data_IF_483454785809
#
_entry.id   IF_483454785809
#
_cell.length_a   1.000
_cell.length_b   1.000
_cell.length_c   1.000
_cell.angle_alpha   90.00
_cell.angle_beta   90.00
_cell.angle_gamma   90.00
#
_symmetry.space_group_name_H-M   'P 1'
#
loop_
_entity.id
_entity.type
_entity.pdbx_description
1 polymer ?
2 non-polymer ?
3 non-polymer ?
4 non-polymer ?
5 non-polymer ?
6 water ?
#
# COMPACT_ATOMS: atom_id res chain seq x y z
N UNK A 2 15.38 -19.89 13.95
CA UNK A 2 14.84 -18.92 14.91
C UNK A 2 13.66 -19.52 15.66
N UNK A 3 12.50 -18.91 15.51
CA UNK A 3 11.29 -19.33 16.15
C UNK A 3 10.62 -20.42 15.36
N UNK A 4 9.53 -20.92 15.89
CA UNK A 4 8.81 -21.96 15.23
C UNK A 4 8.15 -21.45 13.98
N UNK A 5 7.73 -20.20 13.99
CA UNK A 5 7.07 -19.63 12.80
C UNK A 5 8.07 -19.58 11.66
N UNK A 6 9.27 -19.15 11.94
CA UNK A 6 10.29 -19.06 10.91
C UNK A 6 10.56 -20.43 10.34
N UNK A 7 10.75 -21.41 11.21
CA UNK A 7 11.06 -22.74 10.75
C UNK A 7 9.97 -23.28 9.86
N UNK A 8 8.73 -23.08 10.21
CA UNK A 8 7.65 -23.51 9.38
C UNK A 8 7.69 -22.80 8.05
N UNK A 9 7.81 -21.48 8.08
CA UNK A 9 7.83 -20.72 6.84
C UNK A 9 8.97 -21.12 5.94
N UNK A 10 10.16 -21.21 6.50
CA UNK A 10 11.31 -21.51 5.69
C UNK A 10 11.32 -22.87 5.03
N UNK A 11 10.73 -23.84 5.67
CA UNK A 11 10.70 -25.16 5.12
C UNK A 11 9.55 -25.40 4.19
N UNK A 12 8.63 -24.47 4.11
CA UNK A 12 7.42 -24.70 3.33
C UNK A 12 7.69 -24.61 1.83
N UNK A 13 6.98 -25.44 1.07
CA UNK A 13 6.98 -25.31 -0.38
C UNK A 13 6.28 -24.02 -0.75
N UNK A 14 6.89 -23.25 -1.65
CA UNK A 14 6.31 -21.98 -2.11
C UNK A 14 5.56 -22.26 -3.41
N UNK A 15 4.22 -22.26 -3.41
CA UNK A 15 3.49 -22.59 -4.64
C UNK A 15 3.69 -21.54 -5.71
N UNK A 16 3.36 -21.92 -6.94
CA UNK A 16 3.52 -21.02 -8.07
C UNK A 16 2.67 -19.77 -7.90
N UNK A 17 3.03 -18.71 -8.64
CA UNK A 17 2.17 -17.53 -8.68
C UNK A 17 0.80 -17.88 -9.27
N UNK A 18 0.76 -18.78 -10.24
CA UNK A 18 -0.53 -19.21 -10.78
C UNK A 18 -1.38 -19.89 -9.72
N UNK A 19 -0.78 -20.81 -8.95
CA UNK A 19 -1.51 -21.47 -7.88
C UNK A 19 -2.06 -20.46 -6.88
N UNK A 20 -1.25 -19.48 -6.50
CA UNK A 20 -1.59 -18.52 -5.47
C UNK A 20 -2.46 -17.37 -5.97
N UNK A 21 -2.73 -17.28 -7.28
CA UNK A 21 -3.61 -16.29 -7.88
C UNK A 21 -3.10 -14.86 -7.74
N UNK A 22 -1.81 -14.67 -7.44
CA UNK A 22 -1.34 -13.32 -7.12
C UNK A 22 -1.13 -12.43 -8.33
N UNK A 23 -1.26 -12.98 -9.55
CA UNK A 23 -1.23 -12.12 -10.72
C UNK A 23 -2.57 -11.47 -11.04
N UNK A 24 -3.65 -11.90 -10.38
CA UNK A 24 -4.99 -11.38 -10.66
C UNK A 24 -5.20 -10.02 -10.02
N UNK A 25 -5.64 -9.03 -10.81
CA UNK A 25 -6.01 -7.77 -10.18
C UNK A 25 -7.12 -7.98 -9.15
N UNK A 26 -7.97 -8.99 -9.37
CA UNK A 26 -9.12 -9.25 -8.51
C UNK A 26 -8.77 -10.11 -7.29
N UNK A 27 -7.48 -10.35 -7.05
CA UNK A 27 -7.02 -11.16 -5.93
C UNK A 27 -7.68 -10.77 -4.60
N UNK A 28 -8.01 -11.79 -3.80
CA UNK A 28 -8.51 -11.60 -2.44
C UNK A 28 -7.69 -12.44 -1.47
N UNK A 29 -7.44 -11.90 -0.27
CA UNK A 29 -6.68 -12.63 0.74
C UNK A 29 -7.54 -13.29 1.80
N UNK A 30 -8.88 -13.22 1.68
CA UNK A 30 -9.75 -13.49 2.82
C UNK A 30 -9.66 -14.93 3.29
N UNK A 31 -9.50 -15.87 2.37
CA UNK A 31 -9.43 -17.29 2.71
C UNK A 31 -8.01 -17.74 3.08
N UNK A 32 -7.05 -16.82 3.12
CA UNK A 32 -5.65 -17.17 3.31
C UNK A 32 -5.25 -17.05 4.77
N UNK A 33 -4.47 -18.03 5.23
CA UNK A 33 -3.82 -17.90 6.54
C UNK A 33 -2.67 -16.91 6.47
N UNK A 34 -2.23 -16.43 7.65
CA UNK A 34 -1.05 -15.58 7.69
C UNK A 34 0.13 -16.24 6.98
N UNK A 35 0.40 -17.50 7.31
CA UNK A 35 1.50 -18.23 6.67
C UNK A 35 1.37 -18.21 5.16
N UNK A 36 0.17 -18.46 4.62
CA UNK A 36 0.02 -18.42 3.17
C UNK A 36 0.28 -17.02 2.61
N UNK A 37 -0.08 -15.95 3.34
CA UNK A 37 0.27 -14.63 2.85
C UNK A 37 1.80 -14.45 2.84
N UNK A 38 2.52 -15.08 3.76
CA UNK A 38 3.97 -15.02 3.72
C UNK A 38 4.52 -15.78 2.51
N UNK A 39 3.92 -16.93 2.17
CA UNK A 39 4.33 -17.67 0.99
C UNK A 39 4.04 -16.88 -0.28
N UNK A 40 2.85 -16.28 -0.37
CA UNK A 40 2.56 -15.35 -1.45
C UNK A 40 3.66 -14.30 -1.57
N UNK A 41 4.10 -13.73 -0.44
CA UNK A 41 5.11 -12.68 -0.49
C UNK A 41 6.45 -13.22 -1.01
N UNK A 42 6.86 -14.41 -0.56
CA UNK A 42 8.06 -15.02 -1.11
C UNK A 42 7.93 -15.17 -2.62
N UNK A 43 6.76 -15.66 -3.07
CA UNK A 43 6.55 -15.85 -4.51
C UNK A 43 6.69 -14.53 -5.27
N UNK A 44 6.21 -13.42 -4.69
CA UNK A 44 6.36 -12.12 -5.34
C UNK A 44 7.83 -11.77 -5.55
N UNK A 45 8.64 -11.87 -4.49
CA UNK A 45 10.07 -11.59 -4.63
C UNK A 45 10.71 -12.52 -5.64
N UNK A 46 10.29 -13.77 -5.66
CA UNK A 46 10.92 -14.77 -6.52
C UNK A 46 10.60 -14.49 -7.99
N UNK A 47 9.32 -14.29 -8.31
CA UNK A 47 8.92 -14.17 -9.71
C UNK A 47 9.21 -12.79 -10.29
N UNK A 48 9.54 -11.82 -9.46
CA UNK A 48 10.12 -10.57 -9.94
C UNK A 48 11.64 -10.67 -10.06
N UNK A 49 12.17 -11.86 -9.91
CA UNK A 49 13.59 -12.13 -10.02
C UNK A 49 14.50 -11.47 -8.99
N UNK A 50 13.93 -10.96 -7.92
CA UNK A 50 14.68 -10.30 -6.88
C UNK A 50 15.53 -11.23 -6.05
N UNK A 51 15.04 -12.41 -5.75
CA UNK A 51 15.78 -13.34 -4.94
C UNK A 51 17.08 -13.73 -5.63
N UNK A 52 16.95 -14.11 -6.87
CA UNK A 52 18.08 -14.52 -7.65
C UNK A 52 19.00 -13.35 -8.02
N UNK A 53 18.45 -12.27 -8.56
CA UNK A 53 19.28 -11.15 -8.99
C UNK A 53 20.01 -10.43 -7.88
N UNK A 54 19.47 -10.43 -6.67
CA UNK A 54 20.07 -9.77 -5.55
C UNK A 54 20.64 -10.72 -4.52
N UNK A 55 20.62 -12.00 -4.85
CA UNK A 55 21.28 -13.03 -4.04
C UNK A 55 20.74 -13.06 -2.61
N UNK A 56 19.42 -13.11 -2.50
CA UNK A 56 18.80 -13.20 -1.19
C UNK A 56 18.86 -14.63 -0.68
N UNK A 57 19.33 -14.80 0.55
CA UNK A 57 19.25 -16.11 1.20
C UNK A 57 17.81 -16.38 1.63
N UNK A 58 17.37 -17.64 1.46
CA UNK A 58 15.97 -17.97 1.73
C UNK A 58 15.59 -17.65 3.18
N UNK A 59 16.43 -18.04 4.14
CA UNK A 59 16.11 -17.81 5.55
C UNK A 59 16.04 -16.32 5.85
N UNK A 60 16.88 -15.51 5.21
CA UNK A 60 16.88 -14.08 5.46
C UNK A 60 15.59 -13.43 4.96
N UNK A 61 15.17 -13.78 3.74
CA UNK A 61 13.91 -13.25 3.23
C UNK A 61 12.74 -13.66 4.10
N UNK A 62 12.72 -14.92 4.53
CA UNK A 62 11.63 -15.39 5.40
C UNK A 62 11.62 -14.62 6.72
N UNK A 63 12.79 -14.42 7.32
CA UNK A 63 12.83 -13.67 8.58
C UNK A 63 12.38 -12.23 8.36
N UNK A 64 12.82 -11.60 7.26
CA UNK A 64 12.42 -10.23 6.97
C UNK A 64 10.90 -10.13 6.82
N UNK A 65 10.30 -11.06 6.05
CA UNK A 65 8.85 -11.02 5.87
C UNK A 65 8.14 -11.15 7.20
N UNK A 66 8.60 -12.06 8.06
CA UNK A 66 7.94 -12.23 9.34
C UNK A 66 8.17 -11.02 10.23
N UNK A 67 9.34 -10.38 10.14
CA UNK A 67 9.58 -9.15 10.91
C UNK A 67 8.64 -8.03 10.49
N UNK A 68 8.43 -7.88 9.18
CA UNK A 68 7.50 -6.87 8.67
C UNK A 68 6.09 -7.16 9.17
N UNK A 69 5.61 -8.39 8.96
CA UNK A 69 4.26 -8.75 9.40
C UNK A 69 4.10 -8.50 10.89
N UNK A 70 5.12 -8.86 11.66
CA UNK A 70 5.06 -8.68 13.11
C UNK A 70 4.90 -7.22 13.51
N UNK A 71 5.43 -6.30 12.70
CA UNK A 71 5.44 -4.89 13.10
C UNK A 71 4.26 -4.10 12.54
N UNK A 72 3.26 -4.78 11.98
CA UNK A 72 1.93 -4.22 11.86
C UNK A 72 1.10 -4.63 13.08
N UNK A 73 0.15 -3.79 13.46
CA UNK A 73 -0.62 -3.99 14.68
C UNK A 73 -1.87 -4.82 14.39
N UNK A 74 -2.09 -5.86 15.17
CA UNK A 74 -3.24 -6.72 14.94
C UNK A 74 -4.55 -6.17 15.49
N UNK A 75 -4.53 -5.00 16.15
CA UNK A 75 -5.76 -4.40 16.67
C UNK A 75 -6.11 -3.10 15.95
N UNK A 76 -5.55 -2.90 14.76
CA UNK A 76 -5.91 -1.79 13.88
C UNK A 76 -6.70 -2.40 12.73
N UNK A 77 -7.93 -1.93 12.53
CA UNK A 77 -8.88 -2.69 11.72
C UNK A 77 -8.47 -2.78 10.25
N UNK A 78 -7.97 -1.69 9.68
CA UNK A 78 -7.62 -1.65 8.27
C UNK A 78 -6.13 -1.55 7.99
N UNK A 79 -5.43 -0.61 8.63
CA UNK A 79 -4.00 -0.39 8.34
C UNK A 79 -3.16 -1.40 9.12
N UNK A 80 -3.16 -2.64 8.62
CA UNK A 80 -2.50 -3.75 9.28
C UNK A 80 -1.74 -4.55 8.22
N UNK A 81 -1.22 -5.72 8.61
CA UNK A 81 -0.41 -6.51 7.69
C UNK A 81 -1.19 -6.86 6.42
N UNK A 82 -2.49 -7.16 6.53
CA UNK A 82 -3.21 -7.56 5.32
C UNK A 82 -3.33 -6.41 4.34
N UNK A 83 -3.44 -5.17 4.82
CA UNK A 83 -3.48 -4.04 3.89
C UNK A 83 -2.14 -3.88 3.17
N UNK A 84 -1.03 -4.01 3.91
CA UNK A 84 0.29 -3.94 3.29
C UNK A 84 0.49 -5.10 2.32
N UNK A 85 0.09 -6.30 2.72
CA UNK A 85 0.21 -7.45 1.83
C UNK A 85 -0.58 -7.22 0.54
N UNK A 86 -1.82 -6.72 0.65
CA UNK A 86 -2.62 -6.48 -0.55
C UNK A 86 -2.03 -5.37 -1.41
N UNK A 87 -1.49 -4.33 -0.79
CA UNK A 87 -0.80 -3.29 -1.55
C UNK A 87 0.34 -3.89 -2.35
N UNK A 88 1.15 -4.74 -1.73
CA UNK A 88 2.24 -5.38 -2.44
C UNK A 88 1.71 -6.31 -3.53
N UNK A 89 0.62 -7.01 -3.25
CA UNK A 89 0.04 -7.89 -4.28
C UNK A 89 -0.45 -7.07 -5.47
N UNK A 90 -1.06 -5.91 -5.22
CA UNK A 90 -1.45 -5.05 -6.34
C UNK A 90 -0.23 -4.56 -7.11
N UNK A 91 0.85 -4.22 -6.41
CA UNK A 91 2.09 -3.86 -7.09
C UNK A 91 2.61 -5.01 -7.96
N UNK A 92 2.59 -6.23 -7.44
CA UNK A 92 2.98 -7.40 -8.24
C UNK A 92 2.11 -7.52 -9.49
N UNK A 93 0.79 -7.38 -9.32
CA UNK A 93 -0.09 -7.56 -10.45
C UNK A 93 0.09 -6.45 -11.48
N UNK A 94 0.23 -5.19 -11.03
CA UNK A 94 0.48 -4.10 -11.97
C UNK A 94 1.78 -4.31 -12.72
N UNK A 95 2.78 -4.87 -12.04
CA UNK A 95 4.08 -5.11 -12.69
C UNK A 95 3.99 -6.24 -13.69
N UNK A 96 3.26 -7.30 -13.33
CA UNK A 96 3.16 -8.51 -14.17
C UNK A 96 2.00 -8.42 -15.16
N UNK A 97 0.76 -8.55 -14.65
CA UNK A 97 -0.39 -8.46 -15.53
C UNK A 97 -0.45 -7.10 -16.22
N UNK A 98 -0.09 -6.05 -15.50
CA UNK A 98 -0.08 -4.75 -16.14
C UNK A 98 1.16 -4.46 -16.96
N UNK A 99 2.12 -5.39 -16.95
CA UNK A 99 3.37 -5.34 -17.72
C UNK A 99 4.24 -4.13 -17.39
N UNK A 100 3.98 -3.43 -16.28
CA UNK A 100 4.85 -2.31 -15.90
C UNK A 100 6.27 -2.78 -15.61
N UNK A 101 6.47 -4.06 -15.31
CA UNK A 101 7.82 -4.51 -15.00
C UNK A 101 8.76 -4.34 -16.19
N UNK A 102 8.23 -4.34 -17.41
CA UNK A 102 9.07 -4.18 -18.59
C UNK A 102 9.70 -2.79 -18.71
N UNK A 103 9.13 -1.79 -18.02
CA UNK A 103 9.58 -0.41 -18.10
C UNK A 103 10.46 0.02 -16.93
N UNK A 104 10.60 -0.82 -15.92
CA UNK A 104 11.33 -0.51 -14.70
C UNK A 104 12.54 -1.41 -14.58
N UNK A 105 13.55 -0.94 -13.85
CA UNK A 105 14.68 -1.82 -13.57
C UNK A 105 14.35 -2.70 -12.36
N UNK A 106 15.13 -3.77 -12.19
CA UNK A 106 14.97 -4.62 -11.02
C UNK A 106 15.28 -3.87 -9.73
N UNK A 107 16.18 -2.89 -9.79
CA UNK A 107 16.45 -2.08 -8.61
C UNK A 107 15.24 -1.21 -8.24
N UNK A 108 14.55 -0.67 -9.25
CA UNK A 108 13.34 0.09 -8.94
C UNK A 108 12.25 -0.81 -8.38
N UNK A 109 12.11 -2.01 -8.95
CA UNK A 109 11.06 -2.95 -8.55
C UNK A 109 11.33 -3.45 -7.13
N UNK A 110 12.60 -3.70 -6.83
CA UNK A 110 13.01 -4.08 -5.48
C UNK A 110 12.53 -3.05 -4.46
N UNK A 111 12.81 -1.77 -4.73
CA UNK A 111 12.39 -0.70 -3.83
C UNK A 111 10.87 -0.63 -3.73
N UNK A 112 10.17 -0.70 -4.87
CA UNK A 112 8.72 -0.60 -4.86
C UNK A 112 8.09 -1.72 -4.04
N UNK A 113 8.57 -2.95 -4.20
CA UNK A 113 7.96 -4.06 -3.47
C UNK A 113 8.23 -3.94 -1.97
N UNK A 114 9.47 -3.63 -1.60
CA UNK A 114 9.76 -3.39 -0.18
C UNK A 114 8.90 -2.27 0.35
N UNK A 115 8.80 -1.16 -0.41
CA UNK A 115 8.05 -0.02 0.08
C UNK A 115 6.57 -0.37 0.23
N UNK A 116 6.02 -1.10 -0.74
CA UNK A 116 4.61 -1.52 -0.65
C UNK A 116 4.37 -2.33 0.61
N UNK A 117 5.24 -3.32 0.86
CA UNK A 117 5.08 -4.15 2.04
C UNK A 117 5.29 -3.37 3.35
N UNK A 118 6.15 -2.35 3.32
CA UNK A 118 6.56 -1.66 4.54
C UNK A 118 5.78 -0.37 4.81
N UNK A 119 4.90 0.06 3.91
CA UNK A 119 4.57 1.49 3.85
C UNK A 119 3.66 1.97 4.98
N UNK A 120 3.03 1.06 5.74
CA UNK A 120 2.22 1.48 6.89
C UNK A 120 2.73 0.87 8.20
N UNK A 121 3.98 0.44 8.26
CA UNK A 121 4.50 -0.22 9.46
C UNK A 121 4.20 0.57 10.73
N UNK A 122 3.75 -0.15 11.77
CA UNK A 122 3.45 0.41 13.09
C UNK A 122 2.36 1.48 13.04
N UNK A 123 1.47 1.40 12.05
CA UNK A 123 0.29 2.26 12.02
C UNK A 123 -0.56 2.01 13.27
N UNK A 124 -1.08 3.09 13.85
CA UNK A 124 -1.80 3.01 15.11
C UNK A 124 -3.29 3.27 14.95
N UNK A 125 -3.80 3.26 13.72
CA UNK A 125 -5.22 3.46 13.52
C UNK A 125 -5.69 4.89 13.58
N UNK A 126 -4.79 5.87 13.62
CA UNK A 126 -5.18 7.28 13.54
C UNK A 126 -4.34 7.94 12.46
N UNK A 127 -4.88 9.04 11.92
CA UNK A 127 -4.21 9.69 10.81
C UNK A 127 -3.28 10.80 11.29
N UNK A 128 -2.65 11.49 10.34
CA UNK A 128 -1.69 12.53 10.70
C UNK A 128 -2.35 13.67 11.46
N UNK A 129 -3.60 14.01 11.08
CA UNK A 129 -4.32 15.08 11.76
C UNK A 129 -4.45 14.78 13.25
N UNK A 130 -4.77 13.53 13.59
CA UNK A 130 -4.90 13.17 15.00
C UNK A 130 -3.56 13.23 15.71
N UNK A 131 -2.50 12.69 15.09
CA UNK A 131 -1.17 12.72 15.68
C UNK A 131 -0.75 14.15 15.99
N UNK A 132 -1.02 15.08 15.07
CA UNK A 132 -0.71 16.49 15.30
C UNK A 132 -1.60 17.06 16.40
N UNK A 133 -2.92 16.88 16.29
CA UNK A 133 -3.84 17.50 17.24
C UNK A 133 -3.61 16.98 18.65
N UNK A 134 -3.28 15.70 18.80
CA UNK A 134 -3.06 15.08 20.10
C UNK A 134 -1.68 15.39 20.69
N UNK A 135 -0.82 16.11 19.97
CA UNK A 135 0.55 16.38 20.44
C UNK A 135 1.30 15.08 20.69
N UNK A 136 1.07 14.09 19.84
CA UNK A 136 1.82 12.85 19.91
C UNK A 136 3.31 13.12 19.73
N UNK A 137 4.17 12.31 20.36
CA UNK A 137 5.62 12.50 20.18
C UNK A 137 6.08 12.54 18.73
N UNK A 138 5.48 11.74 17.83
CA UNK A 138 5.90 11.76 16.44
C UNK A 138 5.72 13.15 15.81
N UNK A 139 4.73 13.91 16.28
CA UNK A 139 4.48 15.24 15.76
C UNK A 139 5.57 16.23 16.16
N UNK A 140 6.37 15.90 17.18
CA UNK A 140 7.52 16.71 17.52
C UNK A 140 8.75 16.37 16.66
N UNK A 141 8.74 15.20 16.01
CA UNK A 141 9.84 14.74 15.18
C UNK A 141 9.68 15.16 13.72
N UNK A 142 8.47 15.20 13.20
CA UNK A 142 8.22 15.43 11.79
C UNK A 142 7.13 16.48 11.60
N UNK A 143 7.35 17.38 10.65
CA UNK A 143 6.41 18.48 10.43
C UNK A 143 5.27 18.09 9.49
N UNK A 144 5.57 17.27 8.47
CA UNK A 144 4.61 16.86 7.46
C UNK A 144 4.79 15.36 7.21
N UNK A 145 3.76 14.73 6.65
CA UNK A 145 3.78 13.30 6.37
C UNK A 145 4.27 12.52 7.59
N UNK A 146 3.69 12.83 8.76
CA UNK A 146 4.28 12.41 10.02
C UNK A 146 4.33 10.89 10.12
N UNK A 147 3.17 10.23 9.96
CA UNK A 147 3.16 8.77 10.08
C UNK A 147 4.05 8.14 9.02
N UNK A 148 4.04 8.71 7.80
CA UNK A 148 4.82 8.11 6.72
C UNK A 148 6.33 8.19 6.99
N UNK A 149 6.81 9.29 7.57
CA UNK A 149 8.19 9.31 8.05
C UNK A 149 8.45 8.20 9.05
N UNK A 150 7.49 7.95 9.95
CA UNK A 150 7.64 6.87 10.91
C UNK A 150 7.62 5.50 10.23
N UNK A 151 6.74 5.32 9.23
CA UNK A 151 6.73 4.06 8.51
C UNK A 151 8.08 3.78 7.88
N UNK A 152 8.73 4.81 7.31
CA UNK A 152 10.05 4.60 6.74
C UNK A 152 11.08 4.27 7.80
N UNK A 153 11.05 4.97 8.94
CA UNK A 153 11.96 4.65 10.04
C UNK A 153 11.85 3.18 10.42
N UNK A 154 10.62 2.68 10.54
CA UNK A 154 10.40 1.28 10.88
C UNK A 154 10.94 0.37 9.78
N UNK A 155 10.68 0.75 8.53
CA UNK A 155 11.14 -0.04 7.40
C UNK A 155 12.65 -0.21 7.44
N UNK A 156 13.36 0.90 7.64
CA UNK A 156 14.82 0.87 7.68
C UNK A 156 15.34 0.07 8.88
N UNK A 157 14.69 0.21 10.04
CA UNK A 157 15.10 -0.57 11.20
C UNK A 157 15.03 -2.06 10.91
N UNK A 158 13.95 -2.51 10.26
CA UNK A 158 13.82 -3.94 9.97
C UNK A 158 14.82 -4.39 8.93
N UNK A 159 15.02 -3.58 7.87
CA UNK A 159 16.00 -3.91 6.83
C UNK A 159 17.41 -4.06 7.41
N UNK A 160 17.69 -3.39 8.51
CA UNK A 160 19.02 -3.41 9.09
C UNK A 160 19.19 -4.45 10.20
N UNK A 161 18.10 -5.11 10.59
CA UNK A 161 18.15 -6.02 11.72
C UNK A 161 18.98 -7.25 11.39
N UNK A 162 19.69 -7.81 12.37
CA UNK A 162 20.46 -9.04 12.12
C UNK A 162 19.57 -10.16 11.63
N UNK A 163 19.99 -10.82 10.56
CA UNK A 163 19.24 -11.90 9.98
C UNK A 163 18.14 -11.49 9.03
N UNK A 164 17.88 -10.19 8.89
CA UNK A 164 16.80 -9.67 8.05
C UNK A 164 17.30 -8.86 6.86
N UNK A 165 18.61 -8.89 6.58
CA UNK A 165 19.20 -7.91 5.65
C UNK A 165 19.09 -8.39 4.21
N UNK A 166 17.86 -8.30 3.68
CA UNK A 166 17.60 -8.73 2.32
C UNK A 166 18.30 -7.86 1.28
N UNK A 167 18.85 -6.71 1.67
CA UNK A 167 19.60 -5.88 0.73
C UNK A 167 21.11 -6.04 0.89
N UNK A 168 21.57 -7.02 1.66
CA UNK A 168 23.00 -7.15 1.91
C UNK A 168 23.76 -7.39 0.61
N UNK A 169 23.12 -8.01 -0.39
CA UNK A 169 23.79 -8.28 -1.66
C UNK A 169 23.98 -7.09 -2.56
N UNK A 170 23.39 -5.94 -2.24
CA UNK A 170 23.57 -4.77 -3.07
C UNK A 170 24.91 -4.12 -2.77
N UNK A 171 25.53 -3.56 -3.81
CA UNK A 171 26.69 -2.69 -3.63
C UNK A 171 26.25 -1.39 -2.94
N UNK A 172 27.24 -0.64 -2.44
CA UNK A 172 26.90 0.53 -1.65
C UNK A 172 26.11 1.55 -2.47
N UNK A 173 26.49 1.76 -3.75
CA UNK A 173 25.74 2.75 -4.53
C UNK A 173 24.33 2.26 -4.85
N UNK A 174 24.17 0.96 -5.14
CA UNK A 174 22.82 0.43 -5.33
C UNK A 174 22.02 0.49 -4.04
N UNK A 175 22.68 0.22 -2.92
CA UNK A 175 21.99 0.28 -1.63
C UNK A 175 21.46 1.68 -1.35
N UNK A 176 22.33 2.70 -1.50
CA UNK A 176 21.89 4.08 -1.29
C UNK A 176 20.72 4.43 -2.20
N UNK A 177 20.83 4.12 -3.49
CA UNK A 177 19.74 4.47 -4.42
C UNK A 177 18.44 3.78 -4.03
N UNK A 178 18.52 2.50 -3.65
CA UNK A 178 17.33 1.74 -3.29
C UNK A 178 16.68 2.31 -2.02
N UNK A 179 17.48 2.62 -0.99
CA UNK A 179 16.91 3.24 0.21
C UNK A 179 16.20 4.54 -0.12
N UNK A 180 16.78 5.34 -1.02
CA UNK A 180 16.15 6.63 -1.31
C UNK A 180 14.84 6.45 -2.07
N UNK A 181 14.78 5.50 -3.00
CA UNK A 181 13.53 5.21 -3.69
C UNK A 181 12.49 4.69 -2.70
N UNK A 182 12.90 3.79 -1.79
CA UNK A 182 11.99 3.31 -0.76
C UNK A 182 11.42 4.47 0.04
N UNK A 183 12.29 5.37 0.48
CA UNK A 183 11.83 6.48 1.30
C UNK A 183 10.81 7.34 0.55
N UNK A 184 11.11 7.69 -0.70
CA UNK A 184 10.17 8.55 -1.42
C UNK A 184 8.91 7.79 -1.80
N UNK A 185 9.00 6.46 -1.96
CA UNK A 185 7.80 5.66 -2.23
C UNK A 185 6.89 5.59 -1.01
N UNK A 186 7.48 5.44 0.18
CA UNK A 186 6.66 5.40 1.38
C UNK A 186 6.07 6.77 1.66
N UNK A 187 6.88 7.82 1.55
CA UNK A 187 6.37 9.17 1.76
C UNK A 187 5.25 9.47 0.76
N UNK A 188 5.34 8.93 -0.45
CA UNK A 188 4.29 9.15 -1.44
C UNK A 188 2.92 8.66 -1.00
N UNK A 189 2.84 7.69 -0.08
CA UNK A 189 1.53 7.17 0.30
C UNK A 189 0.76 8.11 1.22
N UNK A 190 1.36 9.24 1.60
CA UNK A 190 0.63 10.32 2.26
C UNK A 190 -0.30 10.94 1.23
N UNK A 191 -1.59 10.74 1.40
CA UNK A 191 -2.54 11.26 0.46
C UNK A 191 -2.36 12.76 0.22
N UNK A 192 -1.89 13.48 1.21
CA UNK A 192 -1.65 14.88 1.04
C UNK A 192 -0.63 15.15 -0.06
N UNK A 193 0.39 14.32 -0.13
CA UNK A 193 1.40 14.47 -1.17
C UNK A 193 0.88 14.04 -2.55
N UNK A 194 0.06 13.00 -2.60
CA UNK A 194 -0.60 12.64 -3.84
C UNK A 194 -1.40 13.82 -4.38
N UNK A 195 -2.19 14.46 -3.52
CA UNK A 195 -3.05 15.55 -3.95
C UNK A 195 -2.21 16.73 -4.45
N UNK A 196 -1.07 16.97 -3.80
CA UNK A 196 -0.24 18.11 -4.20
C UNK A 196 0.46 17.85 -5.53
N UNK A 197 0.82 16.61 -5.82
CA UNK A 197 1.69 16.34 -6.96
C UNK A 197 0.97 15.77 -8.17
N UNK A 198 -0.29 15.32 -8.01
CA UNK A 198 -0.92 14.56 -9.09
C UNK A 198 -1.27 15.45 -10.27
N UNK A 199 -1.51 16.73 -10.03
CA UNK A 199 -1.87 17.62 -11.13
C UNK A 199 -0.83 17.64 -12.23
N UNK A 200 0.45 17.62 -11.84
CA UNK A 200 1.52 17.59 -12.84
C UNK A 200 1.47 16.30 -13.65
N UNK A 201 1.27 15.18 -12.95
CA UNK A 201 1.19 13.89 -13.63
C UNK A 201 0.02 13.86 -14.60
N UNK A 202 -1.15 14.31 -14.16
CA UNK A 202 -2.33 14.27 -15.01
C UNK A 202 -2.16 15.12 -16.27
N UNK A 203 -1.51 16.30 -16.14
CA UNK A 203 -1.36 17.16 -17.31
C UNK A 203 -0.34 16.60 -18.28
N UNK A 204 0.78 16.06 -17.78
CA UNK A 204 1.73 15.39 -18.66
C UNK A 204 1.07 14.27 -19.45
N UNK A 205 0.25 13.46 -18.77
CA UNK A 205 -0.49 12.39 -19.44
C UNK A 205 -1.48 12.96 -20.45
N UNK A 206 -2.27 13.97 -20.03
CA UNK A 206 -3.25 14.55 -20.94
C UNK A 206 -2.60 15.08 -22.21
N UNK A 207 -1.45 15.75 -22.08
CA UNK A 207 -0.78 16.32 -23.24
C UNK A 207 0.06 15.29 -24.00
N UNK A 208 0.12 14.06 -23.49
CA UNK A 208 0.97 13.00 -24.04
C UNK A 208 2.44 13.44 -24.01
N UNK A 209 2.81 14.15 -22.95
CA UNK A 209 4.19 14.57 -22.75
C UNK A 209 4.89 13.76 -21.68
N UNK A 210 4.19 12.82 -21.07
CA UNK A 210 4.78 12.02 -20.00
C UNK A 210 5.92 11.16 -20.56
N UNK A 211 7.08 11.24 -19.91
CA UNK A 211 8.29 10.62 -20.42
C UNK A 211 8.99 9.92 -19.25
N UNK A 212 8.81 8.59 -19.16
CA UNK A 212 9.41 7.81 -18.09
C UNK A 212 10.93 7.88 -18.07
N UNK A 213 11.56 8.30 -19.18
CA UNK A 213 13.01 8.44 -19.22
C UNK A 213 13.49 9.66 -18.45
N UNK A 214 12.61 10.62 -18.20
CA UNK A 214 12.97 11.79 -17.42
C UNK A 214 12.99 11.42 -15.93
N UNK A 215 14.14 11.59 -15.23
CA UNK A 215 14.20 11.14 -13.83
C UNK A 215 13.16 11.78 -12.93
N UNK A 216 12.82 13.05 -13.17
CA UNK A 216 11.80 13.68 -12.33
C UNK A 216 10.44 13.03 -12.58
N UNK A 217 10.08 12.80 -13.85
CA UNK A 217 8.81 12.15 -14.18
C UNK A 217 8.79 10.71 -13.72
N UNK A 218 9.95 10.03 -13.77
CA UNK A 218 10.04 8.68 -13.22
C UNK A 218 9.69 8.68 -11.74
N UNK A 219 10.29 9.60 -10.95
CA UNK A 219 9.97 9.63 -9.52
C UNK A 219 8.49 9.91 -9.30
N UNK A 220 7.95 10.87 -10.06
CA UNK A 220 6.53 11.18 -10.01
C UNK A 220 5.68 9.95 -10.29
N UNK A 221 6.05 9.19 -11.32
CA UNK A 221 5.27 8.02 -11.67
C UNK A 221 5.29 6.98 -10.56
N UNK A 222 6.47 6.73 -9.96
CA UNK A 222 6.52 5.75 -8.89
C UNK A 222 5.64 6.18 -7.71
N UNK A 223 5.56 7.49 -7.44
CA UNK A 223 4.70 7.97 -6.38
C UNK A 223 3.23 7.71 -6.70
N UNK A 224 2.83 7.97 -7.95
CA UNK A 224 1.45 7.71 -8.37
C UNK A 224 1.13 6.23 -8.32
N UNK A 225 2.10 5.38 -8.68
CA UNK A 225 1.90 3.93 -8.66
C UNK A 225 1.75 3.43 -7.23
N UNK A 226 2.53 3.98 -6.29
CA UNK A 226 2.35 3.65 -4.89
C UNK A 226 0.92 3.97 -4.44
N UNK A 227 0.44 5.17 -4.79
CA UNK A 227 -0.93 5.52 -4.40
C UNK A 227 -1.93 4.58 -5.03
N UNK A 228 -1.72 4.23 -6.31
CA UNK A 228 -2.66 3.36 -7.01
C UNK A 228 -2.78 2.01 -6.30
N UNK A 229 -1.64 1.46 -5.85
CA UNK A 229 -1.67 0.18 -5.12
C UNK A 229 -2.26 0.35 -3.73
N UNK A 230 -1.88 1.42 -3.04
CA UNK A 230 -2.38 1.70 -1.68
C UNK A 230 -3.90 1.77 -1.65
N UNK A 231 -4.51 2.39 -2.66
CA UNK A 231 -5.96 2.58 -2.67
C UNK A 231 -6.72 1.44 -3.32
N UNK A 232 -6.04 0.37 -3.73
CA UNK A 232 -6.60 -0.56 -4.71
C UNK A 232 -7.80 -1.36 -4.21
N UNK A 233 -8.08 -1.35 -2.90
CA UNK A 233 -9.33 -1.95 -2.44
C UNK A 233 -10.53 -1.36 -3.16
N UNK A 234 -10.44 -0.09 -3.56
CA UNK A 234 -11.51 0.59 -4.28
C UNK A 234 -11.75 0.03 -5.68
N UNK A 235 -10.84 -0.81 -6.17
CA UNK A 235 -10.99 -1.44 -7.49
C UNK A 235 -11.43 -2.90 -7.41
N UNK A 236 -11.50 -3.48 -6.21
CA UNK A 236 -11.74 -4.91 -6.08
C UNK A 236 -13.16 -5.27 -6.47
N UNK A 237 -13.42 -6.54 -6.81
CA UNK A 237 -14.80 -6.99 -6.98
C UNK A 237 -15.65 -6.61 -5.78
N UNK A 238 -16.93 -6.33 -6.04
CA UNK A 238 -17.79 -5.79 -4.99
C UNK A 238 -17.79 -6.61 -3.70
N UNK A 239 -17.80 -7.95 -3.72
CA UNK A 239 -17.75 -8.68 -2.44
C UNK A 239 -16.55 -8.30 -1.58
N UNK A 240 -15.41 -8.08 -2.21
CA UNK A 240 -14.21 -7.71 -1.49
C UNK A 240 -14.31 -6.28 -1.01
N UNK A 241 -14.62 -5.38 -1.88
CA UNK A 241 -14.74 -3.98 -1.55
C UNK A 241 -15.70 -3.73 -0.39
N UNK A 242 -16.82 -4.44 -0.40
CA UNK A 242 -17.78 -4.32 0.68
C UNK A 242 -17.15 -4.64 2.01
N UNK A 243 -16.36 -5.70 2.06
CA UNK A 243 -15.73 -6.10 3.31
C UNK A 243 -14.61 -5.14 3.73
N UNK A 244 -13.77 -4.71 2.78
CA UNK A 244 -12.72 -3.76 3.13
C UNK A 244 -13.34 -2.47 3.66
N UNK A 245 -14.48 -2.06 3.09
CA UNK A 245 -15.19 -0.88 3.57
C UNK A 245 -15.56 -1.01 5.05
N UNK A 246 -15.93 -2.23 5.49
CA UNK A 246 -16.22 -2.45 6.91
C UNK A 246 -15.02 -2.07 7.76
N UNK A 247 -13.83 -2.49 7.34
CA UNK A 247 -12.62 -2.23 8.12
C UNK A 247 -12.27 -0.75 8.12
N UNK A 248 -12.30 -0.10 6.95
CA UNK A 248 -12.04 1.34 6.90
C UNK A 248 -12.98 2.09 7.83
N UNK A 249 -14.28 1.79 7.75
CA UNK A 249 -15.25 2.47 8.60
C UNK A 249 -14.97 2.21 10.07
N UNK A 250 -14.62 0.96 10.41
CA UNK A 250 -14.35 0.62 11.81
C UNK A 250 -13.19 1.45 12.34
N UNK A 251 -12.13 1.56 11.55
CA UNK A 251 -10.96 2.33 11.97
C UNK A 251 -11.26 3.82 12.02
N UNK A 252 -11.98 4.34 11.02
CA UNK A 252 -12.38 5.75 11.04
C UNK A 252 -13.23 6.07 12.26
N UNK A 253 -14.26 5.25 12.50
CA UNK A 253 -15.16 5.55 13.62
C UNK A 253 -14.45 5.37 14.95
N UNK A 254 -13.48 4.46 15.01
CA UNK A 254 -12.70 4.30 16.24
C UNK A 254 -11.87 5.55 16.52
N UNK A 255 -11.30 6.16 15.48
CA UNK A 255 -10.63 7.45 15.68
C UNK A 255 -11.63 8.50 16.17
N UNK A 256 -12.83 8.54 15.57
CA UNK A 256 -13.83 9.49 16.04
C UNK A 256 -14.17 9.32 17.50
N UNK A 257 -14.24 8.06 17.97
CA UNK A 257 -14.46 7.83 19.40
C UNK A 257 -13.31 8.38 20.23
N UNK A 258 -12.08 8.17 19.78
CA UNK A 258 -10.91 8.69 20.49
C UNK A 258 -10.93 10.22 20.53
N UNK A 259 -11.29 10.86 19.43
CA UNK A 259 -11.32 12.32 19.40
C UNK A 259 -12.34 12.87 20.40
N UNK A 260 -13.47 12.17 20.56
CA UNK A 260 -14.47 12.59 21.54
C UNK A 260 -13.96 12.40 22.97
N UNK A 261 -13.39 11.23 23.26
CA UNK A 261 -13.06 10.89 24.64
C UNK A 261 -11.77 11.58 25.09
N UNK A 262 -10.76 11.59 24.23
CA UNK A 262 -9.44 12.08 24.62
C UNK A 262 -9.21 13.53 24.27
N UNK A 263 -9.75 14.01 23.14
CA UNK A 263 -9.55 15.39 22.74
C UNK A 263 -10.77 16.28 22.95
N UNK A 264 -11.92 15.70 23.36
CA UNK A 264 -13.14 16.45 23.61
C UNK A 264 -13.51 17.33 22.42
N UNK A 265 -13.45 16.75 21.22
CA UNK A 265 -13.87 17.40 19.98
C UNK A 265 -14.84 16.48 19.25
N UNK A 266 -15.76 17.10 18.47
CA UNK A 266 -16.70 16.30 17.68
C UNK A 266 -16.06 15.92 16.36
N UNK A 267 -16.04 14.64 15.99
CA UNK A 267 -15.35 14.24 14.76
C UNK A 267 -16.11 14.68 13.52
N UNK A 268 -15.36 14.79 12.42
CA UNK A 268 -15.99 15.04 11.12
C UNK A 268 -16.88 13.86 10.75
N UNK A 269 -17.76 14.10 9.77
CA UNK A 269 -18.72 13.07 9.36
C UNK A 269 -18.00 11.78 9.00
N UNK A 270 -16.82 11.90 8.39
CA UNK A 270 -16.07 10.74 7.93
C UNK A 270 -15.74 9.79 9.08
N UNK A 271 -15.66 10.30 10.30
CA UNK A 271 -15.25 9.53 11.46
C UNK A 271 -16.33 9.51 12.53
N UNK A 272 -17.56 9.87 12.19
CA UNK A 272 -18.67 9.96 13.12
C UNK A 272 -19.60 8.77 12.88
N UNK A 273 -19.62 7.82 13.81
CA UNK A 273 -20.42 6.62 13.63
C UNK A 273 -21.89 6.94 13.39
N UNK A 274 -22.37 8.08 13.93
CA UNK A 274 -23.75 8.49 13.70
C UNK A 274 -24.08 8.66 12.23
N UNK A 275 -23.07 8.90 11.39
CA UNK A 275 -23.27 9.15 9.97
C UNK A 275 -23.01 7.91 9.12
N UNK A 276 -23.12 6.71 9.71
CA UNK A 276 -22.73 5.51 8.97
C UNK A 276 -23.60 5.30 7.75
N UNK A 277 -24.85 5.75 7.78
CA UNK A 277 -25.71 5.59 6.61
C UNK A 277 -25.23 6.44 5.43
N UNK A 278 -24.28 7.36 5.63
CA UNK A 278 -23.74 8.17 4.55
C UNK A 278 -22.52 7.54 3.88
N UNK A 279 -22.07 6.37 4.33
CA UNK A 279 -20.86 5.77 3.75
C UNK A 279 -20.97 5.62 2.24
N UNK A 280 -22.09 5.16 1.67
CA UNK A 280 -22.17 5.09 0.20
C UNK A 280 -21.87 6.41 -0.50
N UNK A 281 -22.54 7.51 -0.09
CA UNK A 281 -22.25 8.79 -0.71
C UNK A 281 -20.80 9.20 -0.50
N UNK A 282 -20.23 8.82 0.64
CA UNK A 282 -18.84 9.17 0.93
C UNK A 282 -17.88 8.37 0.05
N UNK A 283 -18.22 7.11 -0.22
CA UNK A 283 -17.42 6.30 -1.13
C UNK A 283 -17.44 6.88 -2.54
N UNK A 284 -18.63 7.30 -3.00
CA UNK A 284 -18.73 7.94 -4.30
C UNK A 284 -17.89 9.22 -4.34
N UNK A 285 -18.01 10.05 -3.30
CA UNK A 285 -17.20 11.26 -3.23
C UNK A 285 -15.70 11.00 -3.30
N UNK A 286 -15.24 9.99 -2.57
CA UNK A 286 -13.83 9.62 -2.60
C UNK A 286 -13.41 9.10 -3.97
N UNK A 287 -14.25 8.28 -4.61
CA UNK A 287 -13.92 7.76 -5.92
C UNK A 287 -13.75 8.90 -6.93
N UNK A 288 -14.71 9.84 -6.94
CA UNK A 288 -14.64 10.95 -7.87
C UNK A 288 -13.46 11.87 -7.58
N UNK A 289 -13.23 12.17 -6.32
CA UNK A 289 -12.23 13.18 -5.95
C UNK A 289 -10.81 12.65 -6.05
N UNK A 290 -10.61 11.37 -5.70
CA UNK A 290 -9.27 10.82 -5.48
C UNK A 290 -8.94 9.71 -6.47
N UNK A 291 -9.89 8.82 -6.76
CA UNK A 291 -9.51 7.53 -7.34
C UNK A 291 -9.58 7.49 -8.87
N UNK A 292 -10.68 7.97 -9.46
CA UNK A 292 -10.94 7.72 -10.87
C UNK A 292 -9.83 8.28 -11.77
N UNK A 293 -9.43 9.54 -11.56
CA UNK A 293 -8.44 10.13 -12.44
C UNK A 293 -7.11 9.41 -12.36
N UNK A 294 -6.80 8.85 -11.17
CA UNK A 294 -5.55 8.12 -11.00
C UNK A 294 -5.55 6.83 -11.83
N UNK A 295 -6.60 6.02 -11.70
CA UNK A 295 -6.64 4.79 -12.47
C UNK A 295 -6.84 5.06 -13.96
N UNK A 296 -7.49 6.17 -14.30
CA UNK A 296 -7.59 6.56 -15.71
C UNK A 296 -6.20 6.92 -16.26
N UNK A 297 -5.47 7.74 -15.53
CA UNK A 297 -4.12 8.13 -15.96
C UNK A 297 -3.19 6.91 -16.06
N UNK A 298 -3.29 5.98 -15.11
CA UNK A 298 -2.42 4.80 -15.14
C UNK A 298 -2.61 3.99 -16.42
N UNK A 299 -3.85 3.91 -16.94
CA UNK A 299 -4.07 3.12 -18.14
C UNK A 299 -3.42 3.76 -19.37
N UNK A 300 -3.23 5.08 -19.35
CA UNK A 300 -2.43 5.72 -20.39
C UNK A 300 -0.96 5.32 -20.30
N UNK A 301 -0.50 4.93 -19.11
CA UNK A 301 0.87 4.44 -19.01
C UNK A 301 0.94 2.98 -19.41
N UNK A 302 -0.03 2.18 -18.97
CA UNK A 302 -0.14 0.79 -19.40
C UNK A 302 -1.61 0.46 -19.60
N UNK A 303 -1.99 0.17 -20.85
CA UNK A 303 -3.37 -0.22 -21.13
C UNK A 303 -3.77 -1.48 -20.36
N UNK A 304 -2.82 -2.34 -20.04
CA UNK A 304 -3.17 -3.57 -19.32
C UNK A 304 -3.51 -3.33 -17.85
N UNK A 305 -3.42 -2.10 -17.37
CA UNK A 305 -3.90 -1.78 -16.02
C UNK A 305 -5.36 -1.37 -16.03
N UNK A 306 -6.01 -1.41 -17.20
CA UNK A 306 -7.44 -1.13 -17.29
C UNK A 306 -8.32 -1.88 -16.28
N UNK A 307 -8.05 -3.13 -15.89
CA UNK A 307 -8.92 -3.77 -14.89
C UNK A 307 -9.03 -2.99 -13.59
N UNK A 308 -7.99 -2.24 -13.21
CA UNK A 308 -8.12 -1.42 -12.02
C UNK A 308 -9.16 -0.32 -12.23
N UNK A 309 -9.07 0.37 -13.37
CA UNK A 309 -10.03 1.41 -13.70
C UNK A 309 -11.44 0.84 -13.82
N UNK A 310 -11.55 -0.30 -14.51
CA UNK A 310 -12.85 -0.94 -14.65
C UNK A 310 -13.44 -1.30 -13.29
N UNK A 311 -12.63 -1.86 -12.39
CA UNK A 311 -13.13 -2.23 -11.09
C UNK A 311 -13.56 -1.02 -10.29
N UNK A 312 -12.82 0.08 -10.42
CA UNK A 312 -13.20 1.33 -9.75
C UNK A 312 -14.55 1.83 -10.25
N UNK A 313 -14.76 1.80 -11.57
CA UNK A 313 -16.03 2.29 -12.11
C UNK A 313 -17.20 1.44 -11.62
N UNK A 314 -17.02 0.12 -11.55
CA UNK A 314 -18.12 -0.76 -11.13
C UNK A 314 -18.46 -0.54 -9.66
N UNK A 315 -17.47 -0.27 -8.82
CA UNK A 315 -17.76 0.01 -7.42
C UNK A 315 -18.48 1.35 -7.28
N UNK A 316 -18.11 2.35 -8.08
CA UNK A 316 -18.81 3.63 -8.03
C UNK A 316 -20.28 3.45 -8.38
N UNK A 317 -20.56 2.55 -9.34
CA UNK A 317 -21.94 2.25 -9.72
C UNK A 317 -22.71 1.64 -8.54
N UNK A 318 -22.11 0.67 -7.86
CA UNK A 318 -22.76 0.03 -6.73
C UNK A 318 -22.93 0.99 -5.56
N UNK A 319 -21.90 1.78 -5.26
CA UNK A 319 -22.01 2.73 -4.15
C UNK A 319 -23.03 3.82 -4.46
N UNK A 320 -23.06 4.33 -5.70
CA UNK A 320 -24.05 5.34 -6.03
C UNK A 320 -25.47 4.79 -5.96
N UNK A 321 -25.67 3.52 -6.33
CA UNK A 321 -26.98 2.91 -6.18
C UNK A 321 -27.37 2.78 -4.72
N UNK A 322 -26.40 2.49 -3.86
CA UNK A 322 -26.69 2.38 -2.43
C UNK A 322 -26.97 3.75 -1.83
N UNK A 323 -26.25 4.79 -2.28
CA UNK A 323 -26.50 6.14 -1.81
C UNK A 323 -27.92 6.60 -2.15
N UNK A 324 -28.37 6.34 -3.38
CA UNK A 324 -29.75 6.63 -3.76
C UNK A 324 -30.76 5.78 -2.99
N UNK A 325 -30.29 4.84 -2.17
CA UNK A 325 -31.07 4.10 -1.19
C UNK A 325 -32.00 3.08 -1.84
X LIG B 1 -12.01 6.94 1.93
X LIG B 1 -16.87 5.85 7.53
X LIG B 1 -16.01 5.41 5.38
X LIG B 1 -15.61 4.54 4.40
X LIG B 1 -15.12 5.04 3.13
X LIG B 1 -15.07 6.37 2.91
X LIG B 1 -15.47 7.27 3.90
X LIG B 1 -15.96 6.78 5.16
X LIG B 1 -14.53 6.92 1.50
X LIG B 1 -10.72 5.04 1.83
X LIG B 1 -9.67 6.96 2.67
X LIG B 1 -10.87 7.65 2.48
X LIG B 1 -10.97 9.06 2.83
X LIG B 1 -9.90 11.19 3.73
X LIG B 1 -9.43 12.20 2.56
X LIG B 1 -9.66 13.02 0.40
X LIG B 1 -8.62 13.93 0.63
X LIG B 1 -8.00 13.93 1.87
X LIG B 1 -9.24 2.85 1.41
X LIG B 1 -9.56 1.70 0.80
X LIG B 1 -10.73 2.13 -0.25
X LIG B 1 -11.51 3.01 0.42
X LIG B 1 -12.66 2.31 1.23
X LIG B 1 -13.31 7.66 1.71
X LIG B 1 -11.88 5.64 1.61
X LIG B 1 -9.61 5.69 2.34
X LIG B 1 -9.76 9.79 3.37
X LIG B 1 -10.02 12.18 1.42
X LIG B 1 -8.41 13.07 2.80
X LIG B 1 -10.59 3.65 1.47
X LIG B 1 -16.50 4.89 6.64
X LIG B 1 -11.99 9.64 2.67
X LIG B 1 -13.67 1.84 0.32
X LIG B 1 -15.68 2.81 4.69
X LIG C 1 -1.63 2.37 3.10
X LIG D 1 -0.30 5.12 5.12
X LIG E 1 -4.47 4.35 2.94
X LIG E 1 -5.43 4.91 3.91
X LIG E 1 -3.50 3.50 3.66
X LIG E 1 -5.17 3.48 1.94
X LIG E 1 -3.80 5.49 2.30
#
# INVERSE_FOLDING_TARGET
>A
METRELQSLAAAVVPSAQTLKITDFSFSDFELSDLETALCTIRMFTDLNLVQNFQMKHEVLCRWILSVKKNYRKNVAYHNWRHAFNTAQCMFAALKAGKIQNKLTDLEILALLIAALSHDLDHRGVNNSYIQRSEHPLAQLYCHSIMEHHHFDQCLMILNSPGNQILSGLSIEEYKTTLKIIKQAILATDLALYIKRRGEFFELIRKNQFNLEDPHQKELFLAMLMTACDLSAITKPWPIQQRIAELVATEFFDQGDRERKELNIEPTDLMNREKKNKIPSMQVGFIDAICLQLYEALTHVSEDCFPLLDGCRKNRQKWQALAEQQELEHHHHHH
>B hetero
1 E6L C11 C1 C3 C4 C5 C6 C7 C8 C9 C13 C15 C16 C17 C20 C21 C23 C24 C25 C28 C29 C30 C31 C32 N10 N12 N14 N19 N22 N26 N27 O2 O18 O33 CL1
>C hetero
1 ZN ZN
>D hetero
1 MG MG
>E hetero
1 SO4 S O1 O2 O3 O4
#
